data_IF_493191218786
#
_entry.id   IF_493191218786
#
_cell.length_a   1.000
_cell.length_b   1.000
_cell.length_c   1.000
_cell.angle_alpha   90.00
_cell.angle_beta   90.00
_cell.angle_gamma   90.00
#
_symmetry.space_group_name_H-M   'P 1'
#
loop_
_entity.id
_entity.type
_entity.pdbx_description
1 polymer ?
#
# COMPACT_ATOMS: atom_id res chain seq x y z
N UNK A 1 33.52 8.58 -1.03
CA UNK A 1 32.46 8.80 -0.30
C UNK A 1 31.22 7.75 -0.86
N UNK A 2 31.74 6.55 0.35
CA UNK A 2 31.29 5.15 -0.74
C UNK A 2 29.72 5.25 -0.59
N UNK A 3 29.02 5.25 -1.77
CA UNK A 3 27.63 4.41 -1.80
C UNK A 3 27.62 2.93 -0.98
N UNK A 4 26.57 3.25 0.34
CA UNK A 4 26.77 2.40 1.40
C UNK A 4 25.35 1.31 0.98
N UNK A 5 25.07 2.00 -0.29
CA UNK A 5 23.53 1.47 -1.15
C UNK A 5 24.19 0.73 -2.63
N UNK A 6 22.99 -0.69 -2.67
CA UNK A 6 23.74 -1.29 -3.73
C UNK A 6 23.36 -0.36 -5.08
N UNK A 7 21.51 -0.26 -5.17
CA UNK A 7 21.34 0.40 -6.09
C UNK A 7 21.17 1.86 -5.53
N UNK A 8 20.68 2.90 -6.33
CA UNK A 8 20.19 3.94 -6.23
C UNK A 8 18.85 3.39 -6.50
N UNK A 9 17.76 4.59 -5.59
CA UNK A 9 15.89 4.93 -5.92
C UNK A 9 15.69 5.58 -7.15
N UNK A 10 14.72 5.08 -8.24
CA UNK A 10 14.29 6.37 -8.96
C UNK A 10 13.85 7.23 -8.95
N UNK A 11 13.93 8.11 -9.48
CA UNK A 11 13.40 9.73 -9.48
C UNK A 11 12.88 9.97 -10.44
N UNK A 12 12.96 9.71 -11.43
CA UNK A 12 12.15 10.07 -12.54
C UNK A 12 11.23 9.22 -13.27
N UNK A 13 10.25 10.23 -13.86
CA UNK A 13 8.77 9.55 -14.33
C UNK A 13 9.25 8.65 -14.77
N UNK A 14 8.96 7.25 -15.06
CA UNK A 14 9.11 6.05 -15.26
C UNK A 14 10.38 5.23 -15.68
N UNK A 15 11.09 5.51 -14.65
CA UNK A 15 12.16 5.27 -14.57
C UNK A 15 12.02 3.84 -13.68
N UNK A 16 12.19 2.44 -14.47
CA UNK A 16 12.37 1.42 -13.32
C UNK A 16 13.47 0.78 -13.60
N UNK A 17 13.31 -0.01 -11.99
CA UNK A 17 14.57 -0.86 -11.51
C UNK A 17 13.83 -2.13 -11.45
N UNK A 18 14.89 -3.19 -11.67
CA UNK A 18 14.39 -4.81 -11.24
C UNK A 18 15.68 -5.25 -10.73
N UNK A 19 15.12 -5.39 -9.63
CA UNK A 19 15.76 -6.16 -7.99
C UNK A 19 15.27 -7.62 -8.31
N UNK A 20 16.35 -8.14 -8.48
CA UNK A 20 16.66 -9.65 -8.90
C UNK A 20 17.32 -10.97 -7.78
N UNK A 21 17.13 -11.93 -7.19
CA UNK A 21 17.59 -13.01 -6.16
C UNK A 21 16.76 -12.44 -5.49
N UNK A 22 16.00 -12.38 -4.87
CA UNK A 22 14.88 -11.75 -3.71
C UNK A 22 14.19 -13.52 -3.48
N UNK A 23 14.55 -13.82 -2.59
CA UNK A 23 13.59 -15.32 -2.54
C UNK A 23 14.06 -15.14 -1.17
N UNK A 24 12.58 -16.23 -0.47
CA UNK A 24 12.04 -15.76 0.88
C UNK A 24 11.61 -14.70 1.51
N UNK A 25 12.20 -14.20 2.61
CA UNK A 25 12.16 -12.98 3.18
C UNK A 25 12.33 -11.87 2.61
N UNK A 26 13.25 -12.09 1.86
CA UNK A 26 14.34 -10.65 0.96
C UNK A 26 13.41 -9.86 0.70
N UNK A 27 12.05 -9.98 0.02
CA UNK A 27 11.41 -9.12 -0.49
C UNK A 27 11.53 -8.44 0.63
N UNK A 28 10.69 -8.34 1.59
CA UNK A 28 10.07 -7.79 2.52
C UNK A 28 11.46 -6.83 3.16
N UNK A 29 12.52 -7.36 3.27
CA UNK A 29 13.35 -6.66 4.18
C UNK A 29 13.98 -5.44 3.25
N UNK A 30 14.16 -6.11 1.48
CA UNK A 30 14.45 -4.66 0.66
C UNK A 30 12.80 -3.93 0.52
N UNK A 31 11.92 -3.73 0.77
CA UNK A 31 10.82 -3.03 0.81
C UNK A 31 11.01 -2.28 2.31
N UNK A 32 11.57 -2.44 3.72
CA UNK A 32 11.89 -2.18 4.51
C UNK A 32 13.06 -0.61 4.28
N UNK A 33 13.45 -1.23 3.25
CA UNK A 33 14.89 -0.69 3.40
C UNK A 33 14.65 0.48 2.54
N UNK A 34 13.96 0.01 1.17
CA UNK A 34 13.46 1.10 0.52
C UNK A 34 12.50 2.67 0.96
N UNK A 35 11.70 2.00 1.95
CA UNK A 35 11.05 2.91 2.98
C UNK A 35 11.39 3.72 4.18
N UNK A 36 13.00 3.18 3.81
CA UNK A 36 13.56 3.83 4.82
C UNK A 36 14.56 4.87 4.63
N UNK A 37 14.92 4.73 3.31
CA UNK A 37 15.50 5.58 2.18
C UNK A 37 14.63 7.11 1.75
N UNK A 38 13.56 6.47 1.17
CA UNK A 38 12.74 7.42 0.48
C UNK A 38 11.45 8.04 1.40
N UNK A 39 12.04 9.84 1.26
CA UNK A 39 10.85 10.31 1.82
C UNK A 39 9.54 10.76 1.61
N UNK A 40 8.90 9.56 1.03
CA UNK A 40 7.56 9.63 1.04
C UNK A 40 6.96 8.44 0.89
N UNK A 41 5.47 8.38 0.57
CA UNK A 41 4.78 7.09 0.49
C UNK A 41 5.29 6.18 -0.62
N UNK A 42 5.61 5.15 -0.11
CA UNK A 42 5.95 3.58 -1.16
C UNK A 42 4.37 2.76 -1.45
N UNK A 43 4.29 2.19 -2.55
CA UNK A 43 2.67 1.61 -2.46
C UNK A 43 3.54 0.71 -3.04
N UNK A 44 2.99 -0.30 -2.54
CA UNK A 44 3.38 -1.63 -3.06
C UNK A 44 2.29 -2.29 -3.43
N UNK A 45 2.30 -3.05 -5.01
CA UNK A 45 1.40 -3.50 -5.23
C UNK A 45 1.54 -4.68 -5.33
N UNK A 46 0.88 -5.74 -5.08
CA UNK A 46 0.88 -7.08 -5.11
C UNK A 46 0.02 -8.37 -5.85
N UNK A 47 0.70 -9.35 -5.97
CA UNK A 47 -0.89 -9.94 -7.20
C UNK A 47 -2.39 -10.66 -7.12
N UNK A 48 -2.17 -10.46 -5.09
CA UNK A 48 -3.49 -10.82 -4.81
C UNK A 48 -3.25 -10.67 -3.07
N UNK A 49 -4.18 -10.76 -2.70
CA UNK A 49 -4.70 -10.56 -0.98
C UNK A 49 -3.42 -11.10 -0.25
N UNK A 50 -3.73 -12.53 -0.41
CA UNK A 50 -3.03 -13.06 0.52
C UNK A 50 -1.08 -12.84 0.62
N UNK A 51 -1.21 -12.15 -0.50
CA UNK A 51 0.62 -12.12 -0.92
C UNK A 51 0.69 -10.80 -0.13
N UNK A 52 -0.08 -9.59 -0.06
CA UNK A 52 -0.37 -8.34 0.46
C UNK A 52 -0.26 -8.90 1.98
N UNK A 53 -1.43 -9.79 2.77
CA UNK A 53 -1.28 -9.80 4.07
C UNK A 53 -0.24 -10.57 4.32
N UNK A 54 0.68 -11.13 3.57
CA UNK A 54 1.99 -12.11 4.07
C UNK A 54 2.88 -11.11 4.32
N UNK A 55 3.15 -9.86 3.06
CA UNK A 55 3.99 -8.93 3.07
C UNK A 55 4.04 -8.20 4.13
N UNK A 56 2.33 -7.27 4.45
CA UNK A 56 2.46 -6.67 5.93
C UNK A 56 3.06 -7.28 7.27
N UNK A 57 3.09 -8.08 7.15
CA UNK A 57 3.45 -8.92 8.38
C UNK A 57 4.85 -9.02 8.66
N UNK A 58 5.27 -9.35 7.46
CA UNK A 58 7.00 -9.62 7.12
C UNK A 58 7.30 -8.19 7.40
N UNK A 59 6.93 -7.03 6.62
CA UNK A 59 7.48 -5.64 6.57
C UNK A 59 7.44 -5.05 7.97
N UNK A 60 6.39 -5.71 8.81
CA UNK A 60 5.96 -4.92 9.88
C UNK A 60 7.17 -5.82 10.93
N UNK A 61 8.21 -6.23 10.77
CA UNK A 61 8.96 -7.01 11.70
C UNK A 61 10.50 -6.12 10.91
N UNK A 62 10.89 -5.49 9.72
CA UNK A 62 12.00 -4.82 9.52
C UNK A 62 11.68 -3.61 9.62
N UNK A 63 10.66 -2.63 9.59
CA UNK A 63 10.46 -1.74 10.02
C UNK A 63 9.05 -1.18 10.77
N UNK A 64 9.65 0.53 11.41
CA UNK A 64 8.99 0.98 12.45
C UNK A 64 7.71 1.60 11.74
N UNK A 65 7.66 1.83 10.34
CA UNK A 65 7.03 2.96 9.76
C UNK A 65 5.39 2.42 9.17
N UNK A 66 4.61 3.33 9.11
CA UNK A 66 3.17 3.19 9.21
C UNK A 66 2.79 2.50 8.02
N UNK A 67 2.53 0.69 8.29
CA UNK A 67 2.18 -0.53 7.47
C UNK A 67 0.27 -0.63 7.04
N UNK A 68 0.27 0.35 5.95
CA UNK A 68 -1.40 0.34 5.61
C UNK A 68 -1.53 -0.57 4.43
N UNK A 69 -3.03 -1.20 4.71
CA UNK A 69 -3.35 -2.65 3.60
C UNK A 69 -4.43 -2.15 3.20
N UNK A 70 -5.14 -1.68 1.38
CA UNK A 70 -6.12 -1.47 1.22
C UNK A 70 -6.83 -2.53 0.68
N UNK A 71 -8.22 -3.20 1.67
CA UNK A 71 -8.65 -4.36 1.36
C UNK A 71 -9.37 -4.48 0.32
N UNK A 72 -9.47 -5.82 -0.68
CA UNK A 72 -10.54 -5.34 -1.90
C UNK A 72 -11.91 -5.90 -0.85
N UNK A 73 -12.69 -5.87 -2.06
CA UNK A 73 -14.35 -6.21 -1.53
C UNK A 73 -14.77 -7.44 -1.30
N UNK A 74 -13.73 -8.31 -1.15
CA UNK A 74 -14.15 -9.56 -0.99
C UNK A 74 -15.27 -10.13 -2.00
N UNK A 75 -15.55 -9.43 -3.35
CA UNK A 75 -16.64 -9.79 -4.22
C UNK A 75 -15.98 -9.85 -5.52
N UNK A 76 -16.43 -10.67 -6.51
CA UNK A 76 -16.90 -10.51 -7.72
C UNK A 76 -16.86 -9.68 -8.35
N UNK A 77 -16.50 -9.21 -9.51
CA UNK A 77 -16.95 -7.83 -10.32
C UNK A 77 -18.12 -8.62 -10.95
N UNK A 78 -19.46 -7.53 -10.56
CA UNK A 78 -21.00 -7.71 -11.45
C UNK A 78 -21.64 -8.81 -10.00
N UNK A 79 -20.60 -8.85 -8.98
CA UNK A 79 -21.56 -10.07 -8.11
C UNK A 79 -22.98 -9.28 -7.13
N UNK A 80 -23.76 -10.20 -7.19
CA UNK A 80 -25.09 -9.51 -6.54
C UNK A 80 -24.83 -9.72 -5.67
N UNK A 81 -24.20 -9.19 -3.86
CA UNK A 81 -23.79 -9.35 -3.29
C UNK A 81 -23.11 -8.09 -2.69
N UNK A 82 -23.20 -7.23 -1.70
CA UNK A 82 -22.48 -6.01 -1.61
C UNK A 82 -21.66 -6.76 -0.90
N UNK A 83 -20.42 -5.95 -0.37
CA UNK A 83 -19.37 -6.36 0.37
C UNK A 83 -19.70 -6.24 1.78
N UNK A 84 -19.16 -6.73 2.64
CA UNK A 84 -19.45 -7.03 4.28
C UNK A 84 -19.11 -5.46 4.73
N UNK A 85 -19.40 -4.41 5.40
CA UNK A 85 -19.97 -3.37 6.00
C UNK A 85 -18.74 -3.04 6.60
N UNK A 86 -17.74 -3.72 7.28
CA UNK A 86 -16.56 -3.84 7.85
C UNK A 86 -15.51 -3.55 6.71
N UNK A 87 -15.48 -4.52 5.79
CA UNK A 87 -14.61 -4.32 4.53
C UNK A 87 -15.00 -2.62 3.89
N UNK A 88 -16.12 -2.08 3.99
CA UNK A 88 -16.39 -0.80 3.20
C UNK A 88 -15.57 0.24 4.05
N UNK A 89 -15.92 0.02 5.53
CA UNK A 89 -15.49 0.64 6.60
C UNK A 89 -14.18 0.94 5.86
N UNK A 90 -13.26 -0.28 6.99
CA UNK A 90 -11.95 0.09 6.44
C UNK A 90 -11.24 0.67 5.16
N UNK A 91 -11.98 0.15 4.11
CA UNK A 91 -11.67 0.74 2.86
C UNK A 91 -11.97 2.58 3.01
N UNK A 92 -12.78 3.14 3.69
CA UNK A 92 -13.17 4.26 3.80
C UNK A 92 -12.04 4.91 4.73
N UNK A 93 -11.60 4.23 5.64
CA UNK A 93 -11.15 4.60 6.78
C UNK A 93 -9.45 4.98 6.32
N UNK A 94 -8.91 3.51 5.16
CA UNK A 94 -7.60 3.75 4.58
C UNK A 94 -7.56 4.94 3.83
N UNK A 95 -8.73 5.08 3.50
CA UNK A 95 -8.61 6.02 1.82
C UNK A 95 -8.48 7.57 2.09
N UNK A 96 -9.39 7.98 3.56
CA UNK A 96 -9.04 9.26 4.40
C UNK A 96 -7.74 8.87 5.16
N UNK A 97 -7.50 8.03 5.39
CA UNK A 97 -6.04 7.90 5.74
C UNK A 97 -4.72 8.56 4.80
N UNK A 98 -4.63 8.17 3.61
CA UNK A 98 -3.67 8.09 2.50
C UNK A 98 -3.35 9.21 2.24
N UNK A 99 -3.87 10.66 2.53
CA UNK A 99 -3.56 12.36 1.83
C UNK A 99 -2.79 12.37 3.17
N UNK A 100 -3.04 12.07 4.36
CA UNK A 100 -2.25 11.95 5.89
C UNK A 100 -0.77 11.09 5.76
N UNK A 101 -0.91 10.75 5.05
CA UNK A 101 0.09 9.32 5.40
C UNK A 101 1.63 10.12 3.92
N UNK A 102 2.54 11.47 4.83
CA UNK A 102 3.46 11.58 4.60
C UNK A 102 4.75 10.61 4.19
N UNK A 103 4.74 9.65 5.47
CA UNK A 103 5.36 8.56 5.02
C UNK A 103 5.16 7.17 5.68
N UNK A 104 5.49 6.62 4.74
CA UNK A 104 5.08 4.72 4.85
C UNK A 104 4.66 3.77 3.87
N UNK A 105 4.15 2.55 4.14
CA UNK A 105 3.63 2.10 2.96
C UNK A 105 2.54 1.89 3.13
N UNK A 106 2.25 1.90 1.95
CA UNK A 106 0.62 1.00 1.43
C UNK A 106 0.78 0.14 0.41
N UNK A 107 0.32 -1.12 1.16
CA UNK A 107 0.41 -2.38 0.65
C UNK A 107 -1.08 -2.59 -0.20
N UNK A 108 -1.65 -2.57 -0.97
CA UNK A 108 -2.71 -2.98 -1.82
C UNK A 108 -2.24 -4.10 -3.43
N UNK A 109 -3.62 -5.39 -3.23
CA UNK A 109 -3.77 -5.77 -4.66
C UNK A 109 -3.67 -5.37 -6.19
N UNK A 110 -3.14 -6.09 -7.02
CA UNK A 110 -3.29 -5.62 -8.55
C UNK A 110 -4.93 -4.94 -8.92
N UNK A 111 -5.73 -5.91 -8.50
CA UNK A 111 -7.51 -5.58 -8.31
C UNK A 111 -7.74 -4.60 -7.54
N UNK A 112 -7.53 -4.37 -6.41
CA UNK A 112 -8.03 -3.38 -5.67
C UNK A 112 -7.65 -1.86 -6.81
N UNK A 113 -6.36 -1.67 -6.97
CA UNK A 113 -5.80 -0.76 -7.56
C UNK A 113 -6.39 -0.45 -8.79
N UNK A 114 -6.74 -1.17 -9.66
CA UNK A 114 -7.56 -0.98 -11.23
C UNK A 114 -9.23 -0.79 -10.69
N UNK A 115 -9.26 -1.06 -9.23
CA UNK A 115 -10.72 -0.01 -9.51
C UNK A 115 -10.84 1.29 -8.63
N UNK A 116 -12.13 1.94 -9.71
CA UNK A 116 -12.03 3.32 -9.60
C UNK A 116 -12.94 3.69 -8.04
N UNK A 117 -12.17 4.43 -7.77
CA UNK A 117 -12.39 4.81 -6.05
C UNK A 117 -13.35 5.93 -6.68
N UNK A 118 -13.81 5.92 -5.00
CA UNK A 118 -14.49 7.66 -4.99
C UNK A 118 -13.83 8.70 -5.13
N UNK A 119 -14.04 9.73 -5.51
CA UNK A 119 -13.17 11.10 -5.21
C UNK A 119 -13.11 11.91 -3.97
N UNK A 120 -11.56 12.25 -3.59
CA UNK A 120 -11.41 12.87 -2.21
C UNK A 120 -12.27 13.54 -1.97
N UNK A 121 -12.84 14.29 -2.83
CA UNK A 121 -14.02 15.70 -2.84
C UNK A 121 -15.15 15.26 -2.27
N UNK A 122 -15.50 13.91 -2.34
CA UNK A 122 -17.51 13.17 -1.50
C UNK A 122 -17.03 12.81 -0.14
N UNK A 123 -15.58 12.10 -0.08
CA UNK A 123 -15.26 11.71 1.40
C UNK A 123 -15.42 12.33 2.11
N UNK A 124 -14.67 13.77 2.11
CA UNK A 124 -14.40 14.93 2.75
C UNK A 124 -15.68 15.89 3.06
N UNK A 125 -16.49 15.47 2.02
CA UNK A 125 -17.67 16.51 2.83
C UNK A 125 -18.64 16.02 3.56
N UNK A 126 -18.82 14.06 3.11
CA UNK A 126 -19.76 13.34 3.74
C UNK A 126 -19.30 13.44 5.26
N UNK A 127 -17.91 13.27 5.46
CA UNK A 127 -17.42 13.12 7.27
C UNK A 127 -18.45 14.55 8.34
N UNK A 128 -19.16 13.77 8.83
CA UNK A 128 -19.84 14.36 10.16
C UNK A 128 -18.70 14.41 11.34
N UNK A 129 -18.16 15.54 11.33
CA UNK A 129 -17.14 16.04 12.53
C UNK A 129 -17.72 16.16 13.63
N UNK A 130 -18.09 15.12 14.32
CA UNK A 130 -18.07 14.86 15.86
C UNK A 130 -17.14 15.41 16.74
N UNK A 131 -17.16 16.64 16.71
CA UNK A 131 -16.78 17.55 18.22
C UNK A 131 -17.36 16.97 19.29
#
# INVERSE_FOLDING_TARGET
MSSEYRYQLPVKQGDTRQLGQLTGAACALECAEIIKRHAGLVVLVTRDMQNALRLQDEIRQFCDYPVETLSDWETLPYDSFSPHQEIISNRLSTLYRIPSLLKGILILPVNTLMQKVCPNRLSRKSCINNE
#
